data_IF_778395624664
#
_entry.id   IF_778395624664
#
_cell.length_a   1.000
_cell.length_b   1.000
_cell.length_c   1.000
_cell.angle_alpha   90.00
_cell.angle_beta   90.00
_cell.angle_gamma   90.00
#
_symmetry.space_group_name_H-M   'P 1'
#
loop_
_entity.id
_entity.type
_entity.pdbx_description
1 polymer ?
#
# COMPACT_ATOMS: atom_id res chain seq x y z
N UNK A 1 72.71 37.23 -17.58
CA UNK A 1 71.73 37.29 -16.32
C UNK A 1 70.07 37.55 -17.02
N UNK A 2 69.51 36.75 -17.76
CA UNK A 2 68.54 37.02 -18.19
C UNK A 2 66.99 36.63 -16.96
N UNK A 3 66.32 37.91 -17.02
CA UNK A 3 65.10 37.66 -15.76
C UNK A 3 64.30 37.47 -16.03
N UNK A 4 63.78 36.25 -16.43
CA UNK A 4 62.36 34.92 -17.05
C UNK A 4 60.87 36.13 -15.88
N UNK A 5 60.14 36.64 -16.41
CA UNK A 5 59.33 37.26 -16.18
C UNK A 5 57.64 35.58 -16.45
N UNK A 6 57.64 35.07 -15.30
CA UNK A 6 56.65 34.15 -15.45
C UNK A 6 55.22 34.64 -15.96
N UNK A 7 54.47 34.56 -16.91
CA UNK A 7 53.27 34.90 -17.00
C UNK A 7 52.17 33.65 -15.64
N UNK A 8 51.68 34.13 -15.17
CA UNK A 8 50.53 33.28 -14.19
C UNK A 8 48.92 33.18 -14.95
N UNK A 9 48.47 32.04 -15.62
CA UNK A 9 47.68 31.79 -16.39
C UNK A 9 46.50 32.26 -15.21
N UNK A 10 45.28 33.16 -15.62
CA UNK A 10 44.01 33.24 -14.67
C UNK A 10 43.10 32.44 -15.13
N UNK A 11 43.16 31.07 -14.93
CA UNK A 11 42.10 30.12 -15.31
C UNK A 11 40.86 30.76 -14.48
N UNK A 12 39.68 31.62 -14.80
CA UNK A 12 38.77 31.63 -14.24
C UNK A 12 37.34 30.57 -14.15
N UNK A 13 36.92 29.99 -13.12
CA UNK A 13 35.86 29.20 -12.69
C UNK A 13 34.91 29.94 -13.67
N UNK A 14 34.50 28.89 -14.48
CA UNK A 14 33.11 28.93 -14.80
C UNK A 14 32.13 28.38 -13.99
N UNK A 15 31.32 28.88 -13.03
CA UNK A 15 30.11 28.42 -12.31
C UNK A 15 28.76 28.09 -13.37
N UNK A 16 29.36 26.76 -13.41
CA UNK A 16 28.24 25.85 -13.73
C UNK A 16 26.80 26.13 -12.85
N UNK A 17 26.29 27.04 -13.10
CA UNK A 17 24.99 26.96 -12.95
C UNK A 17 24.09 25.44 -13.05
N UNK A 18 24.10 24.42 -12.59
CA UNK A 18 23.88 23.33 -12.92
C UNK A 18 22.30 23.15 -12.50
N UNK A 19 21.60 24.39 -13.26
CA UNK A 19 20.22 24.52 -13.06
C UNK A 19 19.08 23.03 -12.59
N UNK A 20 18.91 22.90 -11.72
CA UNK A 20 18.09 21.85 -11.25
C UNK A 20 16.62 22.14 -11.78
N UNK A 21 16.45 21.78 -13.34
CA UNK A 21 15.18 21.11 -13.72
C UNK A 21 14.41 20.88 -12.51
N UNK A 22 13.33 21.44 -12.20
CA UNK A 22 12.53 20.98 -11.15
C UNK A 22 11.88 19.89 -12.11
N UNK A 23 11.84 18.81 -11.06
CA UNK A 23 11.36 17.08 -11.23
C UNK A 23 10.18 17.47 -11.54
N UNK A 24 9.61 16.89 -12.37
CA UNK A 24 8.30 16.89 -13.10
C UNK A 24 7.24 15.90 -11.90
N UNK A 25 6.21 16.63 -11.38
CA UNK A 25 5.29 15.94 -10.34
C UNK A 25 5.22 14.32 -10.74
N UNK A 26 4.88 13.58 -10.27
CA UNK A 26 4.15 12.23 -10.59
C UNK A 26 3.32 13.00 -10.28
N UNK A 27 1.87 12.57 -11.26
CA UNK A 27 0.61 12.63 -11.07
C UNK A 27 0.46 10.85 -11.17
N UNK A 28 -0.55 10.39 -10.13
CA UNK A 28 -1.87 9.38 -9.56
C UNK A 28 -2.92 9.23 -8.97
N UNK A 29 -3.71 8.06 -9.22
CA UNK A 29 -5.13 7.82 -9.04
C UNK A 29 -5.06 7.41 -7.90
N UNK A 30 -5.81 7.87 -6.65
CA UNK A 30 -5.84 7.38 -5.30
C UNK A 30 -7.37 6.72 -5.14
N UNK A 31 -7.41 5.86 -4.43
CA UNK A 31 -8.04 4.99 -3.56
C UNK A 31 -8.52 5.61 -2.09
N UNK A 32 -7.22 6.63 -1.65
CA UNK A 32 -6.90 7.05 -0.51
C UNK A 32 -8.33 8.73 -0.04
N UNK A 33 -9.21 8.36 0.58
CA UNK A 33 -10.04 9.51 0.64
C UNK A 33 -9.09 10.80 1.21
N UNK A 34 -9.25 12.15 1.03
CA UNK A 34 -8.77 13.00 1.53
C UNK A 34 -8.85 13.14 3.21
N UNK A 35 -7.84 13.25 4.22
CA UNK A 35 -8.06 13.13 5.64
C UNK A 35 -9.33 14.31 5.86
N UNK A 36 -10.75 13.87 6.03
CA UNK A 36 -11.43 15.11 6.41
C UNK A 36 -10.81 16.27 7.59
N UNK A 37 -10.39 17.41 6.84
CA UNK A 37 -10.19 17.97 8.06
C UNK A 37 -11.11 18.15 8.92
N UNK A 38 -10.69 17.75 10.25
CA UNK A 38 -11.36 18.38 11.53
C UNK A 38 -11.41 19.89 11.56
N UNK A 39 -12.59 20.72 10.51
CA UNK A 39 -12.64 21.40 10.90
C UNK A 39 -12.79 22.26 12.30
N UNK A 40 -12.02 22.47 13.06
CA UNK A 40 -12.00 23.02 14.44
C UNK A 40 -13.81 23.45 14.90
N UNK A 41 -14.41 22.21 14.92
CA UNK A 41 -15.67 22.39 15.32
C UNK A 41 -14.85 22.50 16.99
N UNK A 42 -14.80 23.76 17.20
CA UNK A 42 -14.58 24.06 19.05
C UNK A 42 -15.56 24.00 19.80
N UNK A 43 -15.23 23.30 20.46
CA UNK A 43 -16.17 22.27 21.32
C UNK A 43 -15.91 23.53 22.53
N UNK A 44 -17.01 24.63 22.94
CA UNK A 44 -16.90 25.03 23.85
C UNK A 44 -16.70 24.48 24.84
N UNK A 45 -16.19 24.97 25.94
CA UNK A 45 -15.68 24.12 27.48
C UNK A 45 -16.43 24.10 28.10
N UNK A 46 -17.02 22.47 28.34
CA UNK A 46 -17.72 22.09 28.92
C UNK A 46 -17.18 22.33 30.60
N UNK A 47 -17.59 22.56 31.12
CA UNK A 47 -17.33 22.94 32.94
C UNK A 47 -16.96 21.23 33.34
N UNK A 48 -15.49 21.22 33.68
CA UNK A 48 -14.92 20.62 34.49
C UNK A 48 -15.53 20.58 36.44
N UNK A 49 -16.58 19.58 35.96
CA UNK A 49 -17.16 19.19 38.02
C UNK A 49 -16.41 18.09 38.94
N UNK A 50 -15.45 19.13 39.53
CA UNK A 50 -15.01 18.68 40.77
C UNK A 50 -15.86 17.82 41.37
N UNK A 51 -15.36 16.16 41.43
CA UNK A 51 -16.25 15.20 42.02
C UNK A 51 -14.62 14.55 43.17
N UNK A 52 -14.22 15.00 44.44
CA UNK A 52 -14.37 14.40 45.86
C UNK A 52 -13.82 13.11 45.54
N UNK A 53 -12.98 13.01 46.73
CA UNK A 53 -12.68 11.56 47.34
C UNK A 53 -13.76 11.03 47.94
N UNK A 54 -13.75 9.74 47.66
CA UNK A 54 -14.15 8.57 48.95
C UNK A 54 -13.46 7.58 48.62
N UNK A 55 -12.49 7.17 49.78
CA UNK A 55 -12.51 6.17 51.06
C UNK A 55 -13.53 5.08 50.80
N UNK A 56 -11.80 3.76 51.13
CA UNK A 56 -12.28 2.10 50.90
C UNK A 56 -13.29 2.08 51.88
N UNK A 57 -14.07 0.84 51.85
CA UNK A 57 -13.60 0.08 53.11
C UNK A 57 -13.60 -1.90 52.22
N UNK A 58 -12.77 -2.40 52.73
CA UNK A 58 -12.86 -4.26 52.84
C UNK A 58 -14.33 -4.83 52.87
N UNK A 59 -14.60 -5.51 52.00
CA UNK A 59 -15.20 -6.75 52.67
C UNK A 59 -15.25 -7.94 51.65
N UNK A 60 -15.21 -9.23 52.27
CA UNK A 60 -15.26 -10.34 51.53
C UNK A 60 -16.25 -11.59 52.13
N UNK A 61 -17.45 -11.55 50.97
CA UNK A 61 -17.98 -13.21 50.96
C UNK A 61 -18.66 -13.43 49.67
N UNK A 62 -18.56 -14.61 49.26
CA UNK A 62 -18.52 -15.36 48.02
C UNK A 62 -19.43 -15.19 46.63
N UNK A 63 -19.06 -15.47 45.45
CA UNK A 63 -19.79 -15.28 44.57
C UNK A 63 -21.19 -16.20 44.20
N UNK A 64 -22.01 -16.28 43.99
CA UNK A 64 -22.93 -17.55 43.61
C UNK A 64 -23.17 -16.99 42.08
N UNK A 65 -22.77 -18.24 41.72
CA UNK A 65 -22.58 -18.52 40.32
C UNK A 65 -23.34 -17.95 39.14
N UNK A 66 -23.53 -17.03 38.59
CA UNK A 66 -24.23 -16.37 37.21
C UNK A 66 -23.31 -17.25 36.39
N UNK A 67 -24.35 -17.62 35.32
CA UNK A 67 -24.59 -18.49 33.81
C UNK A 67 -23.14 -17.56 33.21
N UNK A 68 -22.24 -18.54 32.60
CA UNK A 68 -21.56 -17.74 31.98
C UNK A 68 -21.81 -17.00 30.80
N UNK A 69 -21.28 -15.94 30.79
CA UNK A 69 -21.72 -14.83 29.59
C UNK A 69 -20.79 -15.47 28.54
N UNK A 70 -21.37 -16.35 27.58
CA UNK A 70 -20.37 -16.21 26.74
C UNK A 70 -19.85 -14.55 26.23
N UNK A 71 -18.27 -14.41 26.39
CA UNK A 71 -17.44 -13.47 26.14
C UNK A 71 -17.16 -13.21 24.50
N UNK A 72 -18.32 -12.68 24.06
CA UNK A 72 -18.03 -12.41 22.26
C UNK A 72 -17.08 -11.36 22.40
N UNK A 73 -15.96 -11.96 22.58
CA UNK A 73 -15.02 -11.17 22.38
C UNK A 73 -14.68 -10.41 20.71
N UNK A 74 -15.75 -10.84 19.72
CA UNK A 74 -15.16 -10.78 18.31
C UNK A 74 -16.33 -9.57 18.41
N UNK A 75 -16.98 -8.76 18.98
CA UNK A 75 -17.97 -7.58 18.90
C UNK A 75 -17.57 -6.48 19.12
N UNK A 76 -16.34 -5.94 19.28
CA UNK A 76 -15.66 -5.25 19.86
C UNK A 76 -13.92 -4.40 19.72
N UNK A 77 -13.62 -5.12 18.43
CA UNK A 77 -12.61 -4.76 18.11
C UNK A 77 -12.92 -4.39 16.89
N UNK A 78 -12.83 -2.98 16.49
CA UNK A 78 -12.65 -2.48 15.28
C UNK A 78 -11.39 -3.28 14.60
N UNK A 79 -11.54 -4.28 13.47
CA UNK A 79 -10.20 -4.97 13.82
C UNK A 79 -9.56 -4.26 12.29
N UNK A 80 -10.11 -3.41 11.78
CA UNK A 80 -9.56 -3.30 10.70
C UNK A 80 -9.49 -1.55 10.14
N UNK A 81 -8.13 -1.51 9.92
CA UNK A 81 -7.81 -0.38 9.26
C UNK A 81 -8.36 0.22 8.02
N UNK A 82 -9.68 -0.36 7.56
CA UNK A 82 -10.19 0.02 6.56
C UNK A 82 -11.44 0.70 7.17
N UNK A 83 -11.79 2.03 6.25
CA UNK A 83 -12.95 2.29 6.62
C UNK A 83 -14.17 1.30 6.29
N UNK A 84 -15.13 1.39 7.58
CA UNK A 84 -16.26 0.52 7.00
C UNK A 84 -16.58 1.06 5.63
N UNK A 85 -16.65 -0.20 5.05
CA UNK A 85 -17.53 0.50 3.31
C UNK A 85 -18.50 -0.24 3.46
N UNK A 86 -19.25 0.37 2.19
CA UNK A 86 -20.85 -0.10 1.88
C UNK A 86 -20.16 -1.07 0.92
N UNK A 87 -19.85 -2.02 1.20
CA UNK A 87 -18.92 -3.26 0.57
C UNK A 87 -20.08 -4.09 -0.42
N UNK A 88 -21.36 -3.71 -0.48
CA UNK A 88 -22.16 -4.06 -1.52
C UNK A 88 -22.43 -2.97 -2.66
N UNK A 89 -21.94 -2.23 -2.46
CA UNK A 89 -22.47 -1.24 -3.68
C UNK A 89 -20.78 -0.84 -4.94
N UNK A 90 -21.43 -1.45 -5.56
CA UNK A 90 -20.25 -1.59 -6.80
C UNK A 90 -19.28 0.45 -7.33
N UNK A 91 -19.96 1.09 -6.52
CA UNK A 91 -19.43 2.67 -6.88
C UNK A 91 -17.66 2.49 -6.19
N UNK A 92 -16.81 3.09 -7.07
CA UNK A 92 -15.42 3.56 -6.25
C UNK A 92 -15.20 4.65 -6.35
N UNK A 93 -14.51 5.62 -5.56
CA UNK A 93 -14.45 7.11 -5.46
C UNK A 93 -13.12 6.97 -5.29
N UNK A 94 -12.28 7.74 -6.29
CA UNK A 94 -10.80 7.99 -6.84
C UNK A 94 -10.40 9.72 -7.25
N UNK A 95 -9.70 9.41 -6.25
CA UNK A 95 -8.73 11.35 -6.40
C UNK A 95 -7.74 11.17 -6.76
N UNK A 96 -7.32 11.85 -7.64
CA UNK A 96 -5.86 12.59 -8.11
C UNK A 96 -4.96 13.19 -6.90
N UNK A 97 -3.45 12.68 -7.21
CA UNK A 97 -2.76 12.90 -6.61
C UNK A 97 -1.17 13.45 -6.93
N UNK A 98 -0.81 14.35 -6.80
CA UNK A 98 0.44 14.74 -7.07
C UNK A 98 1.90 14.61 -5.94
N UNK A 99 3.13 14.10 -6.92
CA UNK A 99 4.03 13.68 -6.20
C UNK A 99 4.15 12.34 -5.39
N UNK A 100 5.53 11.86 -5.43
CA UNK A 100 5.67 10.66 -4.89
C UNK A 100 5.82 9.90 -3.55
N UNK A 101 5.79 11.28 -2.72
CA UNK A 101 5.23 10.67 -1.22
C UNK A 101 4.23 10.51 -1.28
N UNK A 102 3.96 8.98 -0.92
CA UNK A 102 2.10 8.38 -0.67
C UNK A 102 1.78 9.09 0.50
N UNK A 103 2.38 8.89 1.39
CA UNK A 103 1.31 9.54 2.75
C UNK A 103 1.72 11.51 2.15
N UNK A 104 2.39 12.35 1.67
CA UNK A 104 2.33 13.48 1.95
C UNK A 104 2.12 14.10 0.58
N UNK A 105 1.85 13.31 0.06
CA UNK A 105 1.38 14.06 -1.75
C UNK A 105 -0.14 14.65 -1.42
N UNK A 106 0.07 15.64 -2.23
CA UNK A 106 -1.27 16.57 -1.83
C UNK A 106 -2.17 16.32 -2.75
N UNK A 107 -3.46 16.63 -2.58
CA UNK A 107 -4.48 16.33 -3.65
C UNK A 107 -4.86 17.27 -4.79
N UNK A 108 -4.70 17.01 -5.84
CA UNK A 108 -4.88 17.39 -7.34
C UNK A 108 -6.14 18.67 -7.02
N UNK A 109 -6.50 19.80 -7.48
CA UNK A 109 -7.61 20.57 -7.59
C UNK A 109 -8.29 20.61 -8.53
N UNK A 110 -9.55 20.72 -8.81
CA UNK A 110 -10.52 20.77 -9.95
C UNK A 110 -9.89 21.53 -10.83
N UNK A 111 -9.59 22.81 -11.08
CA UNK A 111 -9.19 23.91 -11.41
C UNK A 111 -8.14 23.68 -12.60
N UNK A 112 -7.44 22.38 -12.25
CA UNK A 112 -5.63 22.88 -12.75
C UNK A 112 -5.74 21.69 -13.45
N UNK A 113 -6.70 21.14 -14.53
CA UNK A 113 -7.15 20.09 -14.90
C UNK A 113 -7.97 19.73 -16.03
N UNK A 114 -7.11 19.77 -17.40
CA UNK A 114 -7.83 19.85 -18.48
C UNK A 114 -7.62 18.04 -19.01
N UNK A 115 -8.39 17.20 -18.29
CA UNK A 115 -8.20 15.48 -18.47
C UNK A 115 -9.29 15.05 -19.14
N UNK A 116 -8.54 13.74 -20.10
CA UNK A 116 -9.96 12.64 -20.66
C UNK A 116 -9.25 11.83 -19.32
N UNK A 117 -11.12 11.66 -19.02
CA UNK A 117 -10.75 10.26 -18.09
C UNK A 117 -11.83 8.84 -18.60
N UNK A 118 -10.69 7.79 -18.85
CA UNK A 118 -11.23 6.67 -19.56
C UNK A 118 -11.34 5.73 -18.38
N UNK A 119 -12.42 4.71 -18.00
CA UNK A 119 -12.73 3.43 -17.50
C UNK A 119 -12.78 2.13 -19.02
N UNK A 120 -11.87 1.37 -18.52
CA UNK A 120 -11.72 -0.57 -19.26
C UNK A 120 -12.27 -1.08 -18.22
N UNK A 121 -12.99 -1.41 -18.60
CA UNK A 121 -13.68 -2.98 -17.57
C UNK A 121 -13.06 -4.87 -17.75
N UNK A 122 -13.03 -5.52 -17.75
CA UNK A 122 -12.40 -7.22 -17.80
C UNK A 122 -12.78 -7.59 -19.36
N UNK A 123 -13.65 -7.14 -19.83
CA UNK A 123 -14.12 -7.28 -21.05
C UNK A 123 -13.71 -6.79 -22.40
N UNK A 124 -12.86 -5.52 -21.92
CA UNK A 124 -12.43 -4.48 -22.89
C UNK A 124 -13.19 -3.04 -23.22
N UNK A 125 -14.36 -3.43 -22.82
CA UNK A 125 -15.40 -2.11 -23.00
C UNK A 125 -14.84 -0.88 -22.89
N UNK A 126 -15.09 0.23 -23.36
CA UNK A 126 -14.80 1.58 -22.70
C UNK A 126 -16.08 2.32 -22.28
N UNK A 127 -15.42 3.20 -21.28
CA UNK A 127 -16.37 4.25 -21.02
C UNK A 127 -15.94 5.72 -20.36
N UNK A 128 -16.22 6.35 -20.93
CA UNK A 128 -15.75 7.87 -21.24
C UNK A 128 -16.33 8.04 -18.74
N UNK A 129 -15.60 8.71 -18.39
CA UNK A 129 -15.69 9.33 -16.98
C UNK A 129 -15.40 10.71 -16.84
N UNK A 130 -16.70 10.96 -15.80
CA UNK A 130 -16.28 12.54 -15.24
C UNK A 130 -15.80 12.79 -14.21
N UNK A 131 -14.86 13.88 -14.41
CA UNK A 131 -14.65 14.25 -12.66
C UNK A 131 -15.36 14.92 -12.13
N UNK A 132 -15.41 14.83 -10.86
CA UNK A 132 -16.70 15.60 -10.09
C UNK A 132 -15.40 16.57 -9.34
N UNK A 133 -15.91 17.39 -8.37
CA UNK A 133 -15.04 18.42 -7.19
C UNK A 133 -15.35 18.04 -5.93
N UNK A 134 -14.77 17.40 -5.30
CA UNK A 134 -15.42 17.26 -3.81
C UNK A 134 -14.31 18.08 -2.82
N UNK A 135 -14.98 19.39 -2.49
CA UNK A 135 -14.24 20.31 -1.50
C UNK A 135 -13.02 20.87 -2.38
N UNK A 136 -13.15 21.21 -3.62
CA UNK A 136 -12.28 21.77 -4.59
C UNK A 136 -10.97 21.19 -5.60
N UNK A 137 -11.51 19.34 -4.49
CA UNK A 137 -10.25 18.28 -5.72
C UNK A 137 -10.78 17.31 -6.54
N UNK A 138 -9.91 17.49 -6.99
CA UNK A 138 -10.72 16.43 -8.78
C UNK A 138 -10.79 15.10 -7.81
N UNK A 139 -11.99 14.68 -8.43
CA UNK A 139 -12.66 13.06 -7.86
C UNK A 139 -13.16 12.58 -8.95
N UNK A 140 -13.11 11.00 -9.10
CA UNK A 140 -13.88 11.02 -10.07
C UNK A 140 -14.45 9.72 -9.24
N UNK A 141 -15.82 9.38 -9.81
CA UNK A 141 -16.75 8.21 -9.27
C UNK A 141 -16.92 7.85 -10.47
N UNK A 142 -16.60 6.48 -10.60
CA UNK A 142 -16.85 5.10 -11.41
C UNK A 142 -17.41 3.75 -10.32
N UNK A 143 -18.50 3.50 -11.56
CA UNK A 143 -19.75 2.55 -11.17
C UNK A 143 -19.02 1.28 -12.07
N UNK A 144 -19.29 0.12 -11.05
CA UNK A 144 -18.86 -1.06 -11.14
C UNK A 144 -19.81 -2.03 -11.59
N UNK A 145 -20.57 -2.44 -13.14
CA UNK A 145 -21.37 -2.92 -12.95
C UNK A 145 -21.35 -4.59 -12.47
N UNK A 146 -20.29 -4.59 -13.05
CA UNK A 146 -19.91 -6.36 -12.71
C UNK A 146 -18.70 -6.80 -12.06
N UNK A 147 -18.82 -8.03 -11.97
CA UNK A 147 -17.82 -8.84 -10.73
C UNK A 147 -16.70 -8.51 -11.91
N UNK A 148 -15.13 -8.42 -11.08
CA UNK A 148 -14.25 -8.11 -11.95
C UNK A 148 -13.43 -6.93 -12.26
N UNK A 149 -12.11 -6.52 -12.24
CA UNK A 149 -10.72 -5.66 -12.87
C UNK A 149 -11.60 -4.86 -13.67
N UNK A 150 -11.27 -3.38 -13.51
CA UNK A 150 -11.32 -2.23 -14.34
C UNK A 150 -9.88 -1.50 -13.79
N UNK A 151 -9.63 -1.10 -15.34
CA UNK A 151 -8.72 0.10 -15.57
C UNK A 151 -9.29 1.68 -15.15
N UNK A 152 -8.97 2.42 -14.45
CA UNK A 152 -9.14 3.83 -14.66
C UNK A 152 -8.24 4.38 -15.06
N UNK A 153 -8.34 5.27 -16.12
CA UNK A 153 -6.42 6.15 -16.90
C UNK A 153 -7.39 7.36 -16.94
N UNK A 154 -6.47 8.26 -16.69
CA UNK A 154 -6.30 9.88 -16.77
C UNK A 154 -5.05 10.31 -17.73
N UNK A 155 -5.32 11.17 -18.54
CA UNK A 155 -4.28 11.93 -19.64
C UNK A 155 -4.48 12.91 -19.05
N UNK A 156 -2.86 13.82 -18.94
CA UNK A 156 -2.68 15.40 -18.27
C UNK A 156 -1.79 15.41 -19.50
N UNK A 157 -1.67 16.82 -20.38
CA UNK A 157 -0.47 16.72 -20.96
C UNK A 157 -0.49 18.79 -20.38
N UNK A 158 0.51 19.03 -20.32
CA UNK A 158 1.34 20.74 -20.30
C UNK A 158 2.67 20.23 -21.27
N UNK A 159 2.87 21.81 -21.99
CA UNK A 159 4.07 22.17 -22.07
C UNK A 159 5.06 22.53 -20.64
N UNK A 160 6.27 22.05 -21.07
CA UNK A 160 7.08 22.33 -19.77
C UNK A 160 8.26 22.89 -20.45
N UNK A 161 8.63 24.25 -20.21
CA UNK A 161 9.80 24.57 -21.33
C UNK A 161 9.92 24.19 -22.73
N UNK A 162 10.75 23.34 -23.55
CA UNK A 162 10.34 22.62 -24.61
C UNK A 162 10.26 21.64 -24.60
N UNK A 163 9.52 20.99 -23.52
CA UNK A 163 9.07 19.57 -23.62
C UNK A 163 7.43 19.31 -23.42
N UNK A 164 6.65 18.44 -24.02
CA UNK A 164 5.68 18.12 -23.77
C UNK A 164 5.56 16.92 -22.81
N UNK A 165 5.05 17.42 -21.61
CA UNK A 165 4.62 16.20 -20.98
C UNK A 165 3.84 15.70 -20.56
N UNK A 166 3.64 14.33 -20.71
CA UNK A 166 2.46 13.62 -20.85
C UNK A 166 2.06 12.63 -19.48
N UNK A 167 1.37 13.13 -18.37
CA UNK A 167 0.89 12.09 -17.40
C UNK A 167 -0.07 11.32 -17.71
N UNK A 168 -0.14 10.06 -17.83
CA UNK A 168 -0.89 8.80 -17.82
C UNK A 168 -1.24 8.34 -16.32
N UNK A 169 -1.81 8.26 -15.06
CA UNK A 169 -2.22 8.20 -14.53
C UNK A 169 -3.02 6.36 -14.45
N UNK A 170 -2.84 5.87 -13.73
CA UNK A 170 -3.82 4.67 -14.19
C UNK A 170 -4.01 3.87 -12.99
N UNK A 171 -5.20 3.63 -12.12
CA UNK A 171 -5.50 2.69 -11.47
C UNK A 171 -6.31 1.84 -11.80
N UNK A 172 -5.72 0.55 -11.03
CA UNK A 172 -6.51 -0.91 -10.88
C UNK A 172 -7.84 -1.20 -10.14
N UNK A 173 -8.75 -1.11 -10.57
CA UNK A 173 -9.62 -1.31 -9.02
C UNK A 173 -10.76 -2.20 -9.31
N UNK A 174 -10.75 -2.97 -8.28
CA UNK A 174 -12.14 -4.04 -8.13
C UNK A 174 -13.01 -3.89 -7.61
N UNK A 175 -14.38 -4.81 -7.99
CA UNK A 175 -15.81 -5.29 -8.13
C UNK A 175 -15.42 -6.44 -7.85
N UNK A 176 -16.16 -7.16 -6.30
CA UNK A 176 -16.13 -8.29 -6.08
C UNK A 176 -17.16 -8.75 -5.20
N UNK A 177 -17.90 -9.37 -5.09
CA UNK A 177 -18.70 -9.78 -3.74
C UNK A 177 -18.84 -11.63 -4.18
N UNK A 178 -18.83 -11.55 -2.48
CA UNK A 178 -19.12 -13.25 -2.14
C UNK A 178 -20.53 -13.95 -2.52
N UNK A 179 -21.46 -13.05 -3.24
CA UNK A 179 -22.94 -13.48 -3.24
C UNK A 179 -23.13 -14.02 -4.57
N UNK A 180 -21.67 -13.24 -5.33
CA UNK A 180 -21.42 -13.74 -7.25
C UNK A 180 -21.25 -14.88 -7.21
N UNK A 181 -22.29 -16.13 -7.41
CA UNK A 181 -21.84 -17.50 -8.25
C UNK A 181 -21.78 -17.15 -9.49
N UNK A 182 -21.30 -18.20 -9.79
CA UNK A 182 -20.61 -18.55 -11.31
C UNK A 182 -19.49 -17.29 -12.07
N UNK A 183 -18.92 -16.58 -11.38
CA UNK A 183 -17.87 -15.86 -12.01
C UNK A 183 -16.45 -16.82 -12.42
N UNK A 184 -16.30 -16.62 -13.42
CA UNK A 184 -14.48 -17.08 -13.80
C UNK A 184 -13.35 -16.05 -12.87
N UNK A 185 -13.16 -16.29 -12.19
CA UNK A 185 -11.85 -15.93 -11.42
C UNK A 185 -11.12 -15.35 -12.13
N UNK A 186 -10.61 -16.86 -13.36
CA UNK A 186 -9.56 -16.92 -14.05
C UNK A 186 -9.54 -15.48 -14.89
N UNK A 187 -10.54 -15.47 -15.34
CA UNK A 187 -11.21 -14.88 -17.16
C UNK A 187 -11.58 -13.30 -15.89
N UNK A 188 -11.49 -12.97 -15.24
CA UNK A 188 -11.79 -11.77 -14.43
C UNK A 188 -10.51 -11.19 -13.58
N UNK A 189 -9.84 -11.97 -13.81
CA UNK A 189 -8.25 -11.61 -12.98
C UNK A 189 -7.39 -11.38 -14.09
N UNK A 190 -7.46 -10.90 -15.20
CA UNK A 190 -6.13 -10.75 -16.54
C UNK A 190 -6.05 -9.40 -16.18
N UNK A 191 -4.76 -8.83 -16.69
CA UNK A 191 -4.48 -7.88 -16.49
C UNK A 191 -5.25 -7.19 -17.92
N UNK A 192 -5.68 -5.71 -18.08
CA UNK A 192 -6.61 -4.85 -19.03
C UNK A 192 -5.13 -4.06 -19.77
N UNK A 193 -5.35 -3.91 -20.64
CA UNK A 193 -4.28 -3.51 -21.78
C UNK A 193 -4.83 -2.52 -22.51
N UNK A 194 -4.28 -1.06 -22.26
CA UNK A 194 -4.59 0.06 -22.75
C UNK A 194 -3.88 -0.10 -24.60
N UNK A 195 -4.00 -0.56 -25.83
CA UNK A 195 -3.09 -0.19 -27.38
C UNK A 195 -3.34 0.73 -27.46
N UNK A 196 -4.33 2.16 -26.94
CA UNK A 196 -3.79 3.11 -27.38
C UNK A 196 -3.28 4.25 -26.62
N UNK A 197 -2.28 3.64 -25.39
CA UNK A 197 -1.97 4.31 -24.80
C UNK A 197 -0.82 5.09 -24.83
N UNK A 198 -0.10 5.37 -25.09
CA UNK A 198 1.39 6.03 -25.83
C UNK A 198 2.53 5.52 -25.30
N UNK A 199 2.16 4.88 -23.48
CA UNK A 199 2.98 4.57 -22.28
C UNK A 199 1.90 4.28 -21.63
N UNK A 200 2.36 2.63 -21.29
CA UNK A 200 1.76 2.27 -19.99
C UNK A 200 2.38 1.45 -19.21
N UNK A 201 2.05 1.19 -17.70
CA UNK A 201 2.46 0.17 -16.91
C UNK A 201 1.06 -0.39 -16.49
N UNK A 202 1.44 -1.95 -16.49
CA UNK A 202 0.41 -2.76 -16.14
C UNK A 202 1.42 -3.66 -15.22
N UNK A 203 0.65 -4.23 -14.02
CA UNK A 203 0.41 -5.02 -12.68
C UNK A 203 0.11 -6.94 -13.50
N UNK A 204 1.44 -7.21 -13.50
CA UNK A 204 1.01 -8.51 -13.88
C UNK A 204 0.07 -9.39 -12.88
N UNK A 205 -1.05 -10.18 -13.01
CA UNK A 205 -1.40 -11.22 -11.82
C UNK A 205 -0.75 -11.76 -11.45
N UNK A 206 -1.07 -12.79 -10.33
CA UNK A 206 -0.33 -13.82 -9.82
C UNK A 206 -0.94 -15.25 -10.59
N UNK A 207 -0.20 -16.35 -10.83
CA UNK A 207 -1.38 -17.69 -11.51
C UNK A 207 -2.09 -17.87 -11.02
N UNK A 208 -2.22 -17.74 -9.60
CA UNK A 208 -3.68 -17.85 -8.81
C UNK A 208 -4.50 -16.69 -8.79
N UNK A 209 -4.16 -15.40 -9.19
CA UNK A 209 -4.91 -14.24 -8.07
C UNK A 209 -6.25 -14.54 -8.85
N UNK A 210 -7.01 -14.66 -7.47
CA UNK A 210 -8.74 -14.34 -7.69
C UNK A 210 -9.18 -13.00 -7.01
N UNK A 211 -9.99 -12.65 -7.40
CA UNK A 211 -11.00 -11.42 -6.77
C UNK A 211 -10.91 -10.99 -5.35
N UNK A 212 -10.19 -11.35 -4.26
CA UNK A 212 -10.03 -11.72 -3.19
C UNK A 212 -8.35 -11.96 -2.62
N UNK A 213 -7.51 -11.85 -3.73
CA UNK A 213 -6.27 -12.51 -3.30
C UNK A 213 -5.63 -10.70 -2.93
N UNK A 214 -4.98 -11.28 -1.96
CA UNK A 214 -4.16 -9.38 -1.65
C UNK A 214 -2.75 -10.12 -1.60
N UNK A 215 -2.12 -8.62 -2.41
CA UNK A 215 -0.51 -8.93 -2.19
C UNK A 215 0.14 -8.34 -0.78
N UNK A 216 0.97 -9.51 -0.54
CA UNK A 216 1.43 -9.47 1.07
C UNK A 216 3.14 -8.63 1.12
N UNK A 217 3.95 -8.66 2.00
CA UNK A 217 4.63 -8.41 1.71
C UNK A 217 5.72 -9.68 2.04
N UNK A 218 6.97 -9.15 0.70
CA UNK A 218 7.72 -10.35 0.51
C UNK A 218 7.28 -10.99 -1.07
N UNK A 219 6.09 -10.58 -1.31
CA UNK A 219 5.97 -11.60 -2.35
C UNK A 219 6.53 -10.33 -3.55
N UNK A 220 6.80 -11.05 -4.99
CA UNK A 220 7.23 -10.44 -6.35
C UNK A 220 6.11 -9.77 -7.08
N UNK A 221 5.98 -8.43 -7.10
CA UNK A 221 5.00 -7.78 -8.14
C UNK A 221 6.12 -7.70 -9.54
N UNK A 222 5.53 -8.36 -10.35
CA UNK A 222 5.85 -8.04 -11.50
C UNK A 222 4.83 -6.82 -12.50
N UNK A 223 5.43 -5.60 -13.05
CA UNK A 223 5.17 -5.10 -14.10
C UNK A 223 5.63 -5.19 -15.63
N UNK A 224 4.82 -5.36 -16.54
CA UNK A 224 4.83 -4.92 -17.74
C UNK A 224 4.86 -3.40 -18.18
N UNK A 225 5.78 -2.88 -18.73
CA UNK A 225 5.90 -1.35 -19.72
C UNK A 225 5.83 -1.54 -21.21
N UNK A 226 4.44 -1.08 -21.58
CA UNK A 226 4.15 -0.98 -22.77
C UNK A 226 4.17 0.63 -23.89
N UNK A 227 4.24 0.43 -25.00
CA UNK A 227 3.87 1.80 -25.54
C UNK A 227 2.74 1.54 -26.37
N UNK A 228 1.77 1.78 -27.11
CA UNK A 228 1.25 1.38 -27.71
C UNK A 228 0.45 -0.30 -27.86
N UNK A 229 0.40 -0.69 -26.61
CA UNK A 229 0.10 -2.08 -26.42
C UNK A 229 1.72 -3.20 -26.59
N UNK A 230 2.82 -2.59 -26.53
CA UNK A 230 3.67 -3.13 -27.42
C UNK A 230 4.55 -3.27 -26.57
N UNK A 231 5.23 -4.27 -26.30
CA UNK A 231 6.54 -4.38 -24.93
C UNK A 231 7.67 -3.19 -25.10
N UNK A 232 8.32 -2.26 -24.51
CA UNK A 232 9.19 -2.17 -24.44
C UNK A 232 10.02 -1.95 -23.31
N UNK A 233 11.32 -2.30 -23.69
CA UNK A 233 12.91 -2.75 -23.14
C UNK A 233 13.17 -1.37 -22.66
N UNK A 234 14.43 -1.07 -21.93
CA UNK A 234 14.98 -0.40 -21.38
C UNK A 234 14.79 1.28 -20.63
N UNK A 235 12.94 0.64 -20.11
CA UNK A 235 12.84 2.03 -19.33
C UNK A 235 12.74 1.54 -18.03
N UNK A 236 13.03 2.74 -17.49
CA UNK A 236 12.94 3.18 -15.97
C UNK A 236 11.92 2.90 -14.65
N UNK A 237 11.35 1.39 -14.86
CA UNK A 237 10.67 2.24 -13.35
C UNK A 237 10.92 2.24 -12.07
N UNK A 238 10.04 3.05 -11.33
CA UNK A 238 10.33 3.44 -9.77
C UNK A 238 9.49 2.81 -9.43
N UNK A 239 9.68 2.14 -8.13
CA UNK A 239 8.68 1.83 -7.42
C UNK A 239 9.00 2.44 -5.89
N UNK A 240 7.85 2.99 -5.27
CA UNK A 240 7.69 3.89 -4.28
C UNK A 240 7.18 3.13 -3.14
N UNK A 241 7.73 3.08 -1.97
CA UNK A 241 6.53 2.42 -0.72
C UNK A 241 6.11 3.58 0.02
N UNK A 242 4.80 3.20 0.81
CA UNK A 242 4.25 4.45 1.92
C UNK A 242 5.42 4.80 2.46
N UNK A 243 6.24 4.30 3.26
CA UNK A 243 6.97 5.04 3.94
C UNK A 243 8.37 5.53 3.04
N UNK A 244 8.58 5.65 2.26
CA UNK A 244 9.34 6.64 1.23
C UNK A 244 10.69 6.17 1.04
N UNK A 245 10.48 4.27 1.10
CA UNK A 245 11.59 3.63 0.22
C UNK A 245 11.23 3.73 -1.25
N UNK A 246 12.22 3.76 -1.82
CA UNK A 246 12.09 3.58 -3.13
C UNK A 246 13.63 2.93 -4.03
N UNK A 247 13.07 2.55 -5.02
CA UNK A 247 13.94 1.66 -6.16
C UNK A 247 13.87 1.96 -7.57
N UNK A 248 14.57 1.58 -8.53
CA UNK A 248 14.77 2.12 -9.79
C UNK A 248 15.27 0.80 -10.47
N UNK A 249 14.90 0.40 -11.53
CA UNK A 249 14.82 -0.91 -12.11
C UNK A 249 14.57 -0.26 -13.60
N UNK A 250 15.09 -1.28 -14.13
CA UNK A 250 14.99 -0.96 -16.12
C UNK A 250 14.01 -2.41 -16.44
N UNK A 251 13.36 -1.85 -17.37
CA UNK A 251 12.59 -2.72 -17.92
C UNK A 251 13.21 -4.06 -18.98
N UNK A 252 13.32 -5.39 -19.47
CA UNK A 252 13.80 -6.13 -20.00
C UNK A 252 13.28 -6.24 -21.42
N UNK A 253 13.87 -6.93 -22.07
CA UNK A 253 13.60 -7.18 -23.83
C UNK A 253 12.06 -7.37 -23.88
N UNK A 254 11.40 -8.16 -22.63
CA UNK A 254 9.78 -8.29 -22.61
C UNK A 254 8.92 -7.29 -22.09
N UNK A 255 10.17 -5.95 -21.73
CA UNK A 255 9.42 -5.25 -20.86
C UNK A 255 8.81 -5.13 -19.84
N UNK A 256 9.54 -6.25 -19.12
CA UNK A 256 9.24 -6.61 -18.26
C UNK A 256 10.17 -6.30 -16.71
N UNK A 257 9.38 -5.77 -15.51
CA UNK A 257 10.22 -5.47 -14.51
C UNK A 257 9.46 -6.31 -13.40
N UNK A 258 10.84 -6.79 -12.08
CA UNK A 258 10.01 -7.56 -10.73
C UNK A 258 10.80 -6.30 -10.02
N UNK A 259 9.74 -6.68 -8.80
CA UNK A 259 10.16 -5.66 -7.01
C UNK A 259 9.65 -6.71 -6.06
N UNK A 260 10.32 -6.72 -5.06
CA UNK A 260 9.85 -7.81 -4.47
C UNK A 260 9.57 -6.28 -3.13
N UNK A 261 7.90 -6.57 -2.46
CA UNK A 261 7.33 -5.65 -1.99
C UNK A 261 7.66 -6.00 -0.27
N UNK A 262 8.57 -4.79 0.15
CA UNK A 262 9.30 -4.83 1.21
C UNK A 262 8.29 -4.30 2.47
N UNK A 263 8.25 -4.75 3.54
CA UNK A 263 7.59 -4.88 4.73
C UNK A 263 8.19 -3.52 5.07
N UNK A 264 7.26 -2.63 5.62
CA UNK A 264 7.47 -0.78 5.83
C UNK A 264 6.67 -0.88 7.19
N UNK A 265 5.98 -1.54 7.40
CA UNK A 265 4.95 -1.59 8.94
C UNK A 265 5.65 -2.41 9.51
N UNK A 266 6.22 -1.46 10.84
CA UNK A 266 6.70 -2.10 12.34
C UNK A 266 6.20 -1.82 13.54
N UNK A 267 5.29 -2.08 13.71
CA UNK A 267 4.77 -1.80 14.88
C UNK A 267 4.95 -2.39 16.26
N UNK A 268 4.96 -2.02 17.25
CA UNK A 268 5.23 -2.74 18.89
C UNK A 268 4.26 -3.92 18.71
N UNK A 269 4.25 -5.31 19.06
CA UNK A 269 3.61 -6.35 19.27
C UNK A 269 2.25 -6.11 19.17
N UNK A 270 2.24 -5.44 20.42
CA UNK A 270 0.76 -5.66 21.01
C UNK A 270 -0.53 -4.56 20.20
N UNK A 271 0.14 -3.80 19.28
CA UNK A 271 -0.54 -2.57 18.43
C UNK A 271 0.28 -3.29 17.06
N UNK A 272 0.12 -4.47 16.76
CA UNK A 272 0.38 -4.97 15.26
C UNK A 272 -1.35 -5.60 14.60
N UNK A 273 -1.32 -4.82 13.96
CA UNK A 273 -2.65 -5.08 12.75
C UNK A 273 -2.30 -5.87 11.68
N UNK A 274 -3.09 -6.93 11.84
CA UNK A 274 -2.87 -8.21 10.57
C UNK A 274 -3.44 -7.55 9.29
N UNK A 275 -4.29 -6.76 9.60
CA UNK A 275 -5.18 -6.61 8.27
C UNK A 275 -4.33 -4.56 7.88
N UNK A 276 -3.38 -4.41 8.88
CA UNK A 276 -2.62 -3.25 8.37
C UNK A 276 -2.65 -2.93 6.83
N UNK A 277 -3.00 -1.41 5.71
CA UNK A 277 -2.99 -1.82 4.54
C UNK A 277 -1.66 -1.21 4.10
N UNK A 278 -0.43 -1.00 3.76
CA UNK A 278 0.37 -0.05 3.13
C UNK A 278 0.03 0.11 1.53
N UNK A 279 0.66 1.08 0.93
CA UNK A 279 0.36 1.87 -0.23
C UNK A 279 1.82 1.77 -1.22
N UNK A 280 1.74 1.72 -2.37
CA UNK A 280 2.91 1.26 -2.90
C UNK A 280 2.94 2.39 -4.74
N UNK A 281 3.26 2.88 -4.94
CA UNK A 281 3.35 3.82 -6.47
C UNK A 281 4.54 2.99 -7.50
N UNK A 282 4.12 2.58 -8.40
CA UNK A 282 5.17 2.22 -9.44
C UNK A 282 4.93 3.30 -10.60
N UNK A 283 6.03 3.71 -11.09
CA UNK A 283 5.83 4.77 -12.34
C UNK A 283 7.02 4.36 -13.28
N UNK A 284 6.61 5.19 -14.14
CA UNK A 284 7.54 4.42 -15.78
C UNK A 284 8.04 6.27 -15.81
N UNK A 285 8.99 6.32 -16.94
CA UNK A 285 9.35 7.16 -17.17
C UNK A 285 10.66 7.28 -18.67
N UNK A 286 9.52 8.04 -20.01
CA UNK A 286 10.30 7.75 -21.27
C UNK A 286 10.33 9.08 -21.92
N UNK A 287 11.05 9.66 -22.54
CA UNK A 287 11.43 10.50 -22.79
C UNK A 287 11.53 10.64 -24.72
N UNK A 288 11.11 11.12 -25.63
CA UNK A 288 11.21 10.92 -26.96
C UNK A 288 11.00 12.21 -27.54
N UNK A 289 12.59 12.15 -28.54
CA UNK A 289 12.52 13.29 -29.56
C UNK A 289 11.23 13.69 -30.89
N UNK A 290 10.05 14.31 -30.60
CA UNK A 290 9.37 14.40 -30.86
C UNK A 290 8.88 16.08 -31.14
N UNK A 291 8.89 16.55 -32.18
CA UNK A 291 9.02 17.96 -32.05
C UNK A 291 6.89 17.91 -32.54
N UNK A 292 6.76 18.76 -32.20
CA UNK A 292 4.89 19.37 -32.43
C UNK A 292 4.52 20.58 -31.77
N UNK A 293 3.29 20.85 -32.13
CA UNK A 293 2.59 21.78 -31.06
C UNK A 293 1.20 21.23 -30.28
N UNK A 294 1.08 21.98 -29.09
CA UNK A 294 0.02 21.52 -28.49
C UNK A 294 -0.35 23.19 -27.50
N UNK A 295 -2.05 23.44 -27.77
CA UNK A 295 -2.54 24.04 -27.65
C UNK A 295 -1.95 25.53 -28.24
N UNK A 296 -1.31 25.83 -28.94
CA UNK A 296 -0.60 26.38 -30.06
C UNK A 296 0.77 26.81 -29.43
N UNK A 297 1.67 26.02 -28.52
CA UNK A 297 2.84 26.15 -28.20
C UNK A 297 3.59 25.16 -28.69
N UNK A 298 4.92 25.44 -28.83
CA UNK A 298 6.08 24.19 -29.79
C UNK A 298 6.40 23.63 -28.78
N UNK A 299 7.07 22.24 -29.03
CA UNK A 299 7.65 21.61 -28.38
C UNK A 299 8.60 20.87 -29.15
N UNK A 300 9.54 20.36 -28.61
CA UNK A 300 10.74 19.48 -29.50
C UNK A 300 10.81 18.21 -28.86
N UNK A 301 10.63 17.92 -27.57
CA UNK A 301 10.11 16.82 -26.72
C UNK A 301 8.91 16.33 -26.25
N UNK A 302 8.86 14.95 -26.06
CA UNK A 302 7.88 14.91 -25.23
C UNK A 302 8.19 13.64 -24.41
N UNK A 303 7.64 13.99 -22.83
CA UNK A 303 8.10 13.08 -21.50
C UNK A 303 6.59 12.28 -21.14
N UNK A 304 6.43 11.28 -21.40
CA UNK A 304 5.92 10.63 -20.77
C UNK A 304 5.82 9.69 -19.44
N UNK A 305 4.91 9.64 -18.40
CA UNK A 305 5.00 9.80 -17.13
C UNK A 305 3.97 8.74 -16.90
N UNK A 306 4.05 7.19 -17.08
CA UNK A 306 3.06 6.00 -16.77
C UNK A 306 3.18 5.79 -15.51
N UNK A 307 1.60 5.64 -14.78
CA UNK A 307 1.77 5.45 -13.07
C UNK A 307 0.89 4.55 -12.70
N UNK A 308 0.91 4.09 -12.08
CA UNK A 308 0.14 2.58 -11.15
C UNK A 308 0.39 2.44 -9.74
N UNK A 309 -0.47 2.81 -9.09
CA UNK A 309 -0.55 2.61 -7.36
C UNK A 309 -1.38 1.10 -7.29
N UNK A 310 -0.91 0.88 -6.23
CA UNK A 310 -1.10 -0.78 -5.46
C UNK A 310 -1.32 -0.95 -3.77
N UNK A 311 -1.73 -1.93 -3.62
CA UNK A 311 -2.32 -2.02 -1.76
C UNK A 311 -1.48 -3.67 -1.81
N UNK A 312 -0.50 -3.43 -0.59
CA UNK A 312 -0.13 -5.08 0.13
C UNK A 312 -0.65 -4.97 1.46
N UNK A 313 -0.35 -6.25 2.18
CA UNK A 313 -0.30 -6.14 3.52
C UNK A 313 1.17 -6.78 4.41
N UNK A 314 1.04 -7.00 5.49
CA UNK A 314 2.14 -7.86 6.21
C UNK A 314 1.22 -9.22 5.47
N UNK A 315 2.72 -9.58 5.45
CA UNK A 315 3.04 -11.32 5.38
C UNK A 315 2.60 -11.81 6.51
N UNK A 316 1.56 -13.17 6.23
CA UNK A 316 0.67 -14.03 7.76
C UNK A 316 1.87 -14.76 8.29
N UNK A 317 2.97 -14.99 7.43
CA UNK A 317 4.50 -15.90 7.72
C UNK A 317 4.96 -15.59 8.74
N UNK A 318 4.64 -13.68 9.23
CA UNK A 318 5.48 -13.11 9.96
C UNK A 318 5.31 -13.27 11.36
N UNK A 319 4.07 -13.51 11.75
CA UNK A 319 3.38 -13.74 12.96
C UNK A 319 3.08 -15.02 13.22
N UNK A 320 3.16 -16.05 12.14
CA UNK A 320 2.60 -17.55 12.29
C UNK A 320 4.33 -18.28 12.25
N UNK A 321 5.53 -17.80 12.32
CA UNK A 321 6.57 -18.43 12.77
C UNK A 321 6.76 -18.64 14.08
N UNK A 322 6.31 -17.41 15.37
CA UNK A 322 6.25 -16.68 16.48
C UNK A 322 5.34 -18.16 17.49
N UNK A 323 3.80 -18.13 16.68
CA UNK A 323 3.11 -19.27 17.20
C UNK A 323 3.87 -20.76 17.18
N UNK A 324 4.36 -20.89 16.48
CA UNK A 324 5.21 -22.45 16.09
C UNK A 324 6.41 -22.49 16.95
N UNK A 325 6.92 -21.26 17.14
CA UNK A 325 7.92 -21.10 18.44
C UNK A 325 7.73 -21.70 19.68
N UNK A 326 6.08 -20.82 20.32
CA UNK A 326 5.75 -20.86 21.52
C UNK A 326 5.11 -21.99 21.56
N UNK A 327 5.26 -22.69 20.73
CA UNK A 327 3.90 -23.79 21.01
C UNK A 327 4.93 -25.25 20.99
N UNK A 328 6.33 -25.09 20.31
CA UNK A 328 7.45 -26.24 20.70
C UNK A 328 7.87 -25.61 22.14
N UNK A 329 8.28 -24.58 22.12
CA UNK A 329 8.78 -24.26 23.93
C UNK A 329 7.65 -24.74 24.61
N UNK A 330 6.66 -24.26 24.07
CA UNK A 330 5.94 -24.69 25.64
C UNK A 330 5.56 -26.52 25.77
N UNK A 331 5.51 -27.00 24.42
CA UNK A 331 5.90 -28.62 24.14
C UNK A 331 6.97 -29.12 25.27
N UNK A 332 8.38 -28.31 24.79
CA UNK A 332 9.35 -28.94 25.32
C UNK A 332 9.11 -28.94 27.30
N UNK A 333 8.37 -27.52 27.58
CA UNK A 333 8.87 -27.82 29.13
C UNK A 333 7.84 -27.98 29.38
N UNK A 334 6.65 -28.48 28.97
CA UNK A 334 5.56 -29.61 29.57
C UNK A 334 5.62 -30.79 29.52
N UNK A 335 6.63 -31.37 28.33
CA UNK A 335 7.07 -32.40 28.59
C UNK A 335 8.40 -33.11 29.39
N UNK A 336 9.09 -31.98 29.14
CA UNK A 336 10.05 -32.08 30.41
C UNK A 336 9.65 -31.89 32.20
N UNK A 337 8.58 -31.46 32.08
CA UNK A 337 8.39 -30.98 33.82
C UNK A 337 7.85 -32.78 33.49
N UNK A 338 6.81 -33.42 32.75
CA UNK A 338 5.97 -34.55 33.28
C UNK A 338 7.29 -35.30 33.20
N UNK A 339 8.34 -35.58 32.31
CA UNK A 339 9.52 -36.40 32.17
C UNK A 339 10.22 -36.14 33.91
N UNK A 340 10.53 -35.17 34.42
CA UNK A 340 11.04 -35.13 35.88
C UNK A 340 10.31 -35.59 36.67
N UNK A 341 8.74 -35.32 36.55
CA UNK A 341 7.82 -35.92 37.38
C UNK A 341 7.77 -37.12 37.47
N UNK A 342 7.41 -37.83 36.40
CA UNK A 342 7.48 -39.50 36.59
C UNK A 342 8.46 -40.32 36.97
N UNK A 343 9.60 -39.35 36.50
CA UNK A 343 10.99 -39.80 36.89
C UNK A 343 11.33 -39.88 38.56
N UNK A 344 11.15 -38.57 39.06
CA UNK A 344 10.69 -38.37 40.32
C UNK A 344 9.82 -39.22 41.35
N UNK A 345 8.58 -39.39 40.77
CA UNK A 345 7.74 -40.23 41.68
C UNK A 345 7.63 -42.01 41.17
N UNK A 346 8.97 -42.43 40.50
CA UNK A 346 9.29 -43.57 40.39
C UNK A 346 10.40 -44.27 41.33
N UNK A 347 10.99 -42.86 41.89
CA UNK A 347 12.12 -42.98 43.15
C UNK A 347 11.63 -42.65 44.39
N UNK A 348 10.58 -42.21 44.71
CA UNK A 348 10.04 -42.20 45.98
C UNK A 348 9.80 -43.43 46.66
N UNK A 349 11.35 -44.71 47.38
CA UNK A 349 10.59 -45.53 47.46
C UNK A 349 9.50 -45.78 48.45
N UNK A 350 8.63 -46.23 48.48
CA UNK A 350 7.19 -46.55 49.24
C UNK A 350 7.96 -46.45 50.83
N UNK A 351 6.92 -45.76 51.71
CA UNK A 351 6.91 -46.12 53.27
C UNK A 351 7.69 -47.73 53.51
N UNK A 352 8.90 -47.98 53.90
CA UNK A 352 9.39 -49.28 54.35
C UNK A 352 9.10 -49.28 56.07
N UNK A 353 8.23 -49.72 56.84
CA UNK A 353 8.03 -49.76 57.78
C UNK A 353 9.23 -50.68 58.49
N UNK A 354 10.24 -50.02 59.01
CA UNK A 354 11.34 -50.89 59.58
C UNK A 354 10.43 -51.19 61.01
N UNK A 355 10.21 -52.80 61.37
CA UNK A 355 10.03 -53.02 62.91
C UNK A 355 11.19 -52.46 63.35
N UNK A 356 11.54 -52.11 63.85
CA UNK A 356 12.47 -52.68 65.54
C UNK A 356 12.13 -53.29 66.65
N UNK A 357 13.08 -54.35 66.40
CA UNK A 357 12.85 -55.43 67.61
C UNK A 357 13.54 -55.36 68.49
N UNK A 358 12.52 -54.80 69.66
CA UNK A 358 12.99 -54.51 70.64
C UNK A 358 13.67 -55.46 72.18
N UNK A 359 14.96 -55.72 72.09
CA UNK A 359 15.67 -56.50 72.39
C UNK A 359 16.86 -56.00 73.23
N UNK A 360 16.73 -55.31 74.42
CA UNK A 360 17.72 -54.56 75.34
C UNK A 360 17.33 -55.45 76.55
#
# INVERSE_FOLDING_TARGET
>A
MTNNKMQFALVLWGCLQVGSAAATEVLWLSEIPPAKSKAAEAQPAEHQHDHQSHVLPAQSAPAAAAPAKKHDHDSVIDPEGEPKGKDHAGGKQIWLRQGVSIKAAPYVATAKANESLTMIDFDGKRSALSAESDSSRLTVKADLPSVGFYDLYMEQRAIEGDSLVVQLPKVEVLWATCVAKDVDEEAVAKPIINSESPLEIIREHLPDEGCFTRLVSGDVVSFQVLSLGKPVADVPVTMVMQDGWSNTLHSGADGRVKFTLIRSYFPKWLEFKKYHVDNFLAYAEVEKEEAGAWEGKRYSKTKYVASLPGKYRPSPHDYRSYAWGLGITLFVVVFGWLAIYLYRRRRLKPYKEERLDDKA
#
